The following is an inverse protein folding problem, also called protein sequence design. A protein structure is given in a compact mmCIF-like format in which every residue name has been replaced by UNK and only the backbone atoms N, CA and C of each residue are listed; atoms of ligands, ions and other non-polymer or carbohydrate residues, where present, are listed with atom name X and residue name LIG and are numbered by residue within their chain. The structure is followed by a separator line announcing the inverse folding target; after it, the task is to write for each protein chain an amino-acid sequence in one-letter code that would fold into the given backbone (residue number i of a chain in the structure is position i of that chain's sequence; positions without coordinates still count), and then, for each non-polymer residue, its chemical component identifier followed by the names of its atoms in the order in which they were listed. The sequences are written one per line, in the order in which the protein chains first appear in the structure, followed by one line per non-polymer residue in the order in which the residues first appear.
data_IF_966757017873
#
_entry.id   IF_966757017873
#
_cell.length_a   1.000
_cell.length_b   1.000
_cell.length_c   1.000
_cell.angle_alpha   90.00
_cell.angle_beta   90.00
_cell.angle_gamma   90.00
#
_symmetry.space_group_name_H-M   'P 1'
#
loop_
_entity.id
_entity.type
_entity.pdbx_description
1 polymer ?
#
# COMPACT_ATOMS: atom_id res chain seq x y z
N UNK A 1 -1.98 2.19 -9.61
CA UNK A 1 -2.27 3.48 -9.89
C UNK A 1 -1.22 4.22 -11.02
N UNK A 2 -2.37 5.04 -11.67
CA UNK A 2 -1.47 5.52 -13.19
C UNK A 2 -0.12 6.20 -12.63
N UNK A 3 0.50 6.88 -13.60
CA UNK A 3 1.56 8.29 -13.18
C UNK A 3 0.78 9.35 -12.65
N UNK A 4 1.74 9.67 -11.69
CA UNK A 4 1.20 11.43 -10.41
C UNK A 4 0.39 10.54 -10.16
N UNK A 5 -0.03 9.45 -10.00
CA UNK A 5 -1.52 9.46 -8.66
C UNK A 5 -1.19 9.41 -7.61
N UNK A 6 -1.85 9.89 -6.66
CA UNK A 6 -1.82 9.65 -4.85
C UNK A 6 -3.13 9.28 -4.21
N UNK A 7 -3.17 8.60 -3.69
CA UNK A 7 -4.53 8.04 -2.78
C UNK A 7 -4.82 9.67 -1.75
N UNK A 8 -5.97 8.98 -2.28
CA UNK A 8 -7.08 10.41 -2.37
C UNK A 8 -6.95 10.92 -0.62
N UNK A 9 -6.71 10.28 0.06
CA UNK A 9 -7.06 10.32 1.63
C UNK A 9 -5.69 10.04 2.35
N UNK A 10 -5.13 10.31 3.83
CA UNK A 10 -4.76 8.85 4.67
C UNK A 10 -5.46 7.65 4.59
N UNK A 11 -4.91 6.58 3.94
CA UNK A 11 -5.15 5.52 4.08
C UNK A 11 -5.09 4.74 5.33
N UNK A 12 -6.30 4.11 6.31
CA UNK A 12 -5.65 3.29 7.87
C UNK A 12 -6.26 1.79 7.42
N UNK A 13 -5.38 1.21 7.97
CA UNK A 13 -5.96 -0.43 8.25
C UNK A 13 -6.32 -1.15 9.08
N UNK A 14 -6.92 -1.21 9.58
CA UNK A 14 -7.57 -1.91 10.67
C UNK A 14 -6.92 -3.24 11.26
N UNK A 15 -6.48 -3.94 10.11
CA UNK A 15 -6.31 -6.00 10.10
C UNK A 15 -4.91 -5.24 9.25
N UNK A 16 -4.35 -4.17 9.12
CA UNK A 16 -3.05 -4.40 8.30
C UNK A 16 -3.24 -4.32 6.50
N UNK A 17 -2.07 -4.64 5.87
CA UNK A 17 -1.98 -4.44 3.98
C UNK A 17 -0.82 -5.04 4.12
N UNK A 18 -0.41 -6.01 3.01
CA UNK A 18 0.55 -6.81 2.27
C UNK A 18 0.54 -6.55 1.09
N UNK A 19 1.87 -5.68 0.54
CA UNK A 19 1.72 -5.74 -0.77
C UNK A 19 2.71 -5.89 -1.61
N UNK A 20 3.01 -6.08 -2.87
CA UNK A 20 3.97 -6.83 -3.30
C UNK A 20 4.06 -6.07 -4.50
N UNK A 21 5.32 -5.12 -4.88
CA UNK A 21 5.58 -4.06 -6.42
C UNK A 21 5.49 -5.08 -7.57
N UNK A 22 4.90 -5.34 -8.23
CA UNK A 22 4.67 -5.69 -9.03
C UNK A 22 5.60 -5.44 -10.35
N UNK A 23 5.48 -4.15 -10.68
CA UNK A 23 6.10 -3.09 -12.43
C UNK A 23 5.88 -1.58 -11.52
N UNK A 24 6.94 -0.39 -11.84
CA UNK A 24 6.86 1.15 -11.51
C UNK A 24 7.43 0.71 -9.94
N UNK A 25 6.78 2.22 -9.71
CA UNK A 25 7.16 2.66 -8.54
C UNK A 25 6.20 3.47 -7.52
N UNK A 26 6.38 2.41 -6.31
CA UNK A 26 5.91 2.88 -4.89
C UNK A 26 6.01 4.08 -4.44
N UNK A 27 5.58 4.96 -4.09
CA UNK A 27 6.39 6.07 -3.16
C UNK A 27 5.77 5.92 -1.63
N UNK A 28 6.34 5.58 -0.53
CA UNK A 28 5.90 5.32 0.99
C UNK A 28 6.76 6.29 1.52
N UNK A 29 6.30 7.44 2.07
CA UNK A 29 6.48 8.93 2.51
C UNK A 29 7.98 9.32 1.88
N UNK A 30 9.40 9.13 2.20
CA UNK A 30 10.62 8.93 1.30
C UNK A 30 11.16 8.33 0.90
N UNK A 31 10.50 6.89 0.83
CA UNK A 31 11.20 5.47 0.34
C UNK A 31 10.19 5.96 -1.19
N UNK A 32 10.80 5.51 -1.88
CA UNK A 32 10.79 5.01 -3.29
C UNK A 32 11.32 3.22 -3.44
N UNK A 33 10.04 2.12 -3.60
CA UNK A 33 10.20 1.17 -3.67
C UNK A 33 10.09 0.68 -4.95
N UNK A 34 10.79 -0.26 -5.95
CA UNK A 34 10.69 -0.76 -6.79
C UNK A 34 10.17 -1.99 -7.14
N UNK A 35 10.56 -2.95 -8.15
CA UNK A 35 9.34 -4.32 -8.47
C UNK A 35 9.97 -5.20 -7.74
N UNK A 36 9.34 -6.09 -7.05
CA UNK A 36 10.28 -6.93 -5.79
C UNK A 36 10.00 -6.69 -4.59
N UNK A 37 9.97 -5.17 -4.11
CA UNK A 37 10.15 -5.06 -2.96
C UNK A 37 8.59 -5.43 -2.03
N UNK A 38 8.39 -6.05 -1.65
CA UNK A 38 6.91 -6.50 -0.34
C UNK A 38 7.35 -5.97 0.88
N UNK A 39 5.83 -5.53 0.98
CA UNK A 39 5.25 -4.73 2.06
C UNK A 39 4.88 -4.94 3.38
N UNK A 40 4.77 -5.11 4.30
CA UNK A 40 4.12 -5.43 5.53
C UNK A 40 3.54 -4.03 6.61
N UNK A 41 2.32 -3.43 6.02
CA UNK A 41 1.81 -2.54 6.96
C UNK A 41 1.10 -3.41 7.94
N UNK A 42 1.72 -2.71 9.28
CA UNK A 42 0.67 -3.21 10.61
C UNK A 42 -0.73 -3.03 10.83
N UNK A 43 -1.37 -4.12 11.49
CA UNK A 43 -2.59 -3.03 12.04
C UNK A 43 -2.65 -2.14 12.57
N UNK A 44 -3.56 -0.83 12.48
CA UNK A 44 -3.66 0.24 13.08
C UNK A 44 -2.43 1.36 12.06
N UNK A 45 -1.90 0.76 11.21
CA UNK A 45 -0.94 1.83 9.97
C UNK A 45 -2.13 3.03 9.28
N UNK A 46 -0.51 3.89 9.09
CA UNK A 46 -2.07 4.97 8.89
C UNK A 46 -0.78 5.75 7.43
N UNK A 47 -1.10 5.53 6.20
CA UNK A 47 -0.25 6.24 4.94
C UNK A 47 -0.76 6.85 3.87
N UNK A 48 -0.14 7.22 2.71
CA UNK A 48 -0.67 7.84 1.49
C UNK A 48 0.05 7.78 0.40
N UNK A 49 0.00 6.23 -0.14
CA UNK A 49 0.91 6.00 -0.98
C UNK A 49 0.59 7.13 -2.40
N UNK A 50 1.82 7.21 -3.11
CA UNK A 50 1.85 7.89 -3.89
C UNK A 50 2.25 6.97 -5.31
N UNK A 51 2.80 7.68 -6.52
CA UNK A 51 3.47 7.48 -7.54
C UNK A 51 3.72 8.24 -8.63
N UNK A 52 5.12 8.53 -9.10
CA UNK A 52 5.31 9.41 -9.94
C UNK A 52 4.66 9.08 -11.72
N UNK A 53 6.07 7.20 -11.42
CA UNK A 53 6.03 7.15 -13.09
C UNK A 53 4.80 6.08 -13.09
N UNK A 54 4.23 6.04 -12.30
CA UNK A 54 3.20 4.75 -12.52
C UNK A 54 3.39 3.35 -11.18
N UNK A 55 2.46 3.14 -11.01
CA UNK A 55 2.59 1.67 -10.75
C UNK A 55 2.17 0.27 -10.63
N UNK A 56 2.17 -0.83 -10.60
CA UNK A 56 1.03 -1.85 -10.45
C UNK A 56 1.54 -2.88 -9.40
N UNK A 57 0.43 -2.89 -8.25
CA UNK A 57 0.05 -3.67 -6.82
C UNK A 57 -0.32 -4.68 -6.74
N UNK A 58 0.24 -6.12 -6.23
CA UNK A 58 -0.54 -7.42 -6.06
C UNK A 58 -0.53 -6.62 -4.27
N UNK A 59 -2.47 -6.51 -3.49
CA UNK A 59 -2.20 -6.25 -2.79
C UNK A 59 -3.30 -7.61 -1.65
N UNK A 60 -2.79 -7.38 -0.24
CA UNK A 60 -3.75 -8.54 0.17
C UNK A 60 -4.07 -7.34 1.64
N UNK A 61 -5.71 -7.55 1.97
CA UNK A 61 -6.24 -7.09 3.11
C UNK A 61 -6.33 -8.43 4.05
N UNK A 62 -6.06 -8.24 5.00
CA UNK A 62 -6.71 -9.56 6.41
C UNK A 62 -8.14 -8.75 6.15
N UNK A 63 -8.87 -10.46 6.28
CA UNK A 63 -10.49 -9.52 7.07
C UNK A 63 -10.28 -10.40 8.70
N UNK A 64 -10.25 -9.41 9.69
CA UNK A 64 -11.20 -10.15 10.67
C UNK A 64 -12.48 -10.68 10.63
N UNK A 65 -11.88 -11.97 11.72
CA UNK A 65 -13.50 -13.00 11.83
C UNK A 65 -14.61 -11.72 11.91
N UNK A 66 -15.89 -12.07 11.93
CA UNK A 66 -16.47 -11.45 12.24
C UNK A 66 -16.91 -11.23 13.84
N UNK A 67 -16.42 -11.97 14.56
CA UNK A 67 -16.62 -11.63 16.17
C UNK A 67 -15.33 -10.98 16.67
N UNK A 68 -14.18 -10.62 15.83
CA UNK A 68 -13.43 -9.92 16.73
C UNK A 68 -13.47 -8.57 16.23
N UNK A 69 -14.46 -7.35 15.94
CA UNK A 69 -15.11 -6.20 15.76
C UNK A 69 -15.53 -5.55 17.17
#
# INVERSE_FOLDING_TARGET
MAPGSQWPFVDVHDTGEEVLVMSGELIEGEQRLGPGTYLFFPPASRHQPRTEVGVRLFGINPVAPPEAR
#
